data_IF_267646240496
#
_entry.id   IF_267646240496
#
_cell.length_a   1.000
_cell.length_b   1.000
_cell.length_c   1.000
_cell.angle_alpha   90.00
_cell.angle_beta   90.00
_cell.angle_gamma   90.00
#
_symmetry.space_group_name_H-M   'P 1'
#
loop_
_entity.id
_entity.type
_entity.pdbx_description
1 polymer ?
#
# COMPACT_ATOMS: atom_id res chain seq x y z
N UNK A 1 -0.76 -12.41 -8.25
CA UNK A 1 -0.44 -10.82 -7.55
C UNK A 1 -1.07 -10.93 -5.72
N UNK A 2 -0.20 -10.30 -4.72
CA UNK A 2 -0.11 -10.75 -3.46
C UNK A 2 -0.39 -8.98 -3.04
N UNK A 3 -1.39 -8.69 -2.56
CA UNK A 3 -0.92 -7.00 -1.68
C UNK A 3 -0.87 -7.13 -0.36
N UNK A 4 -0.28 -6.61 0.26
CA UNK A 4 -0.35 -6.44 2.01
C UNK A 4 -0.02 -4.93 2.09
N UNK A 5 -0.62 -4.23 2.97
CA UNK A 5 -0.90 -2.84 3.39
C UNK A 5 -0.36 -2.53 4.36
N UNK A 6 0.23 -1.40 4.57
CA UNK A 6 1.00 -1.03 6.06
C UNK A 6 0.76 0.32 6.24
N UNK A 7 0.30 0.67 7.56
CA UNK A 7 0.29 1.78 8.21
C UNK A 7 1.66 2.25 8.94
N UNK A 8 1.43 3.81 8.76
CA UNK A 8 2.46 4.30 9.14
C UNK A 8 2.17 5.60 10.21
N UNK A 9 2.65 5.65 11.69
CA UNK A 9 2.10 6.84 12.50
C UNK A 9 0.69 7.05 12.78
N UNK A 10 -0.22 6.25 13.37
CA UNK A 10 -1.34 5.99 13.66
C UNK A 10 -2.11 6.53 12.56
N UNK A 11 -2.04 5.94 11.50
CA UNK A 11 -2.82 5.72 10.30
C UNK A 11 -2.53 7.19 9.14
N UNK A 12 -1.61 7.89 9.25
CA UNK A 12 -0.89 9.34 8.64
C UNK A 12 -0.84 8.83 7.30
N UNK A 13 -0.33 7.51 7.48
CA UNK A 13 -0.20 6.89 5.83
C UNK A 13 0.39 6.01 5.19
N UNK A 14 -0.79 5.33 4.40
CA UNK A 14 -0.76 3.65 3.99
C UNK A 14 -0.14 3.37 2.69
N UNK A 15 1.15 2.34 3.57
CA UNK A 15 1.81 1.63 2.04
C UNK A 15 0.94 0.68 1.62
N UNK A 16 1.27 0.44 0.20
CA UNK A 16 1.21 -1.28 -0.79
C UNK A 16 2.16 -1.36 -1.05
N UNK A 17 2.21 -3.36 -0.63
CA UNK A 17 3.25 -3.97 -0.99
C UNK A 17 2.91 -5.05 -1.88
N UNK A 18 3.19 -4.48 -3.09
CA UNK A 18 2.56 -5.63 -4.29
C UNK A 18 3.16 -6.62 -4.93
N UNK A 19 3.35 -7.81 -4.58
CA UNK A 19 4.13 -9.07 -4.52
C UNK A 19 3.39 -9.62 -5.93
N UNK A 20 4.35 -10.29 -7.09
CA UNK A 20 4.13 -10.69 -8.28
C UNK A 20 4.77 -11.86 -8.32
N UNK A 21 4.35 -12.81 -7.77
CA UNK A 21 5.46 -14.23 -7.54
C UNK A 21 5.70 -14.66 -8.95
N UNK A 22 4.94 -14.92 -10.03
CA UNK A 22 4.93 -14.97 -11.17
C UNK A 22 6.39 -14.24 -12.33
N UNK A 23 6.04 -13.05 -11.95
CA UNK A 23 7.29 -12.52 -12.66
C UNK A 23 8.38 -12.06 -11.95
N UNK A 24 8.22 -12.71 -10.41
CA UNK A 24 9.15 -11.92 -9.29
C UNK A 24 9.44 -10.82 -9.03
N UNK A 25 8.24 -9.56 -9.46
CA UNK A 25 8.14 -8.00 -9.29
C UNK A 25 7.51 -7.64 -7.79
N UNK A 26 8.43 -6.76 -6.96
CA UNK A 26 8.12 -6.20 -6.31
C UNK A 26 7.76 -4.70 -6.02
N UNK A 27 6.58 -4.89 -5.90
CA UNK A 27 6.05 -2.91 -6.39
C UNK A 27 6.09 -2.15 -4.54
N UNK A 28 6.52 -0.89 -4.36
CA UNK A 28 6.22 -0.36 -3.18
C UNK A 28 5.53 0.88 -3.38
N UNK A 29 4.23 0.89 -3.04
CA UNK A 29 3.23 2.30 -3.32
C UNK A 29 3.32 2.94 -1.94
N UNK A 30 2.36 3.89 -2.02
CA UNK A 30 1.64 4.92 -1.15
C UNK A 30 0.69 5.74 -1.38
N UNK A 31 -0.09 5.52 -0.61
CA UNK A 31 -1.56 6.51 -0.82
C UNK A 31 -1.64 7.70 -1.31
N UNK A 32 -2.07 8.30 -1.80
CA UNK A 32 -1.83 9.74 -2.44
C UNK A 32 -2.88 10.68 -3.29
N UNK A 33 -4.23 11.16 -2.61
CA UNK A 33 -5.13 11.77 -3.03
C UNK A 33 -5.98 10.90 -4.34
N UNK A 34 -6.14 9.32 -4.02
CA UNK A 34 -7.36 8.94 -4.70
C UNK A 34 -5.87 8.06 -5.86
N UNK A 35 -4.46 7.91 -5.61
CA UNK A 35 -3.92 7.02 -6.68
C UNK A 35 -2.50 6.78 -5.95
N UNK A 36 -2.05 5.24 -5.89
CA UNK A 36 -0.67 5.03 -5.53
C UNK A 36 0.24 5.66 -6.52
N UNK A 37 1.27 5.65 -5.89
CA UNK A 37 2.76 6.66 -5.83
C UNK A 37 3.73 5.79 -5.84
N UNK A 38 4.54 5.42 -6.10
CA UNK A 38 5.86 4.72 -5.99
C UNK A 38 6.57 4.80 -5.23
N UNK A 39 7.16 4.39 -4.13
CA UNK A 39 8.16 4.69 -3.16
C UNK A 39 9.58 3.65 -3.14
N UNK A 40 10.46 4.09 -2.40
CA UNK A 40 11.62 2.90 -1.73
C UNK A 40 11.12 3.06 -0.06
N UNK A 41 10.28 3.77 0.51
CA UNK A 41 10.87 4.50 1.59
C UNK A 41 10.26 3.11 2.14
N UNK A 42 8.88 2.35 1.98
CA UNK A 42 8.29 1.14 3.12
C UNK A 42 9.86 0.21 2.88
N UNK A 43 10.44 -0.13 1.98
CA UNK A 43 11.66 -0.85 2.29
C UNK A 43 12.88 -0.94 3.08
N UNK A 44 12.66 0.51 3.38
CA UNK A 44 13.67 1.13 3.97
C UNK A 44 13.52 0.76 5.53
N UNK A 45 11.90 1.23 5.66
CA UNK A 45 11.30 1.26 7.16
C UNK A 45 11.29 -0.25 7.56
N UNK A 46 11.08 -1.12 6.59
CA UNK A 46 11.03 -2.83 6.59
C UNK A 46 12.07 -3.25 7.34
N UNK A 47 13.51 -2.28 6.97
CA UNK A 47 14.78 -3.03 6.88
C UNK A 47 14.79 -2.72 8.62
N UNK A 48 14.57 -1.18 9.06
CA UNK A 48 15.13 -0.71 10.29
C UNK A 48 13.96 -1.39 10.95
N UNK A 49 13.74 -2.22 11.08
CA UNK A 49 13.06 -3.09 12.32
C UNK A 49 10.83 -2.59 12.54
N UNK A 50 10.42 -2.48 11.43
CA UNK A 50 9.67 -2.01 11.16
C UNK A 50 8.59 -1.04 12.01
N UNK A 51 9.73 -0.23 12.68
CA UNK A 51 9.39 1.28 13.64
C UNK A 51 8.46 1.72 13.08
N UNK A 52 7.06 1.35 14.27
CA UNK A 52 6.26 2.89 13.68
C UNK A 52 5.11 1.95 12.47
N UNK A 53 5.46 1.02 11.75
CA UNK A 53 4.56 0.43 11.05
C UNK A 53 3.48 -0.38 11.52
N UNK A 54 2.40 -0.87 10.84
CA UNK A 54 1.59 -1.59 11.15
C UNK A 54 1.33 -2.51 10.33
N UNK A 55 1.04 -3.71 9.72
CA UNK A 55 0.18 -4.22 8.83
C UNK A 55 -1.13 -4.35 9.20
N UNK A 56 -2.07 -4.49 8.25
CA UNK A 56 -3.41 -4.16 8.36
C UNK A 56 -4.20 -4.79 6.77
N UNK A 57 -5.23 -5.50 6.73
CA UNK A 57 -5.88 -6.50 5.86
C UNK A 57 -6.63 -4.88 5.19
N UNK A 58 -7.32 -5.62 3.31
CA UNK A 58 -7.38 -4.58 2.78
C UNK A 58 -8.59 -3.97 2.88
N UNK A 59 -9.91 -5.16 3.87
CA UNK A 59 -10.92 -4.30 4.39
C UNK A 59 -10.74 -3.10 5.58
N UNK A 60 -9.50 -3.18 6.09
CA UNK A 60 -9.42 -2.38 7.44
C UNK A 60 -8.57 -0.82 6.93
N UNK A 61 -7.79 -1.27 5.60
CA UNK A 61 -7.39 -0.48 5.01
C UNK A 61 -8.10 0.45 3.97
N UNK A 62 -9.43 -0.20 3.52
CA UNK A 62 -10.50 0.97 2.92
C UNK A 62 -11.13 1.51 3.88
N UNK A 63 -11.27 0.85 5.31
CA UNK A 63 -12.34 1.73 6.26
C UNK A 63 -11.70 3.30 6.54
N UNK A 64 -10.35 2.64 6.87
CA UNK A 64 -9.41 3.90 7.73
C UNK A 64 -9.07 5.21 6.52
N UNK A 65 -9.08 4.74 4.92
CA UNK A 65 -8.57 5.58 4.02
C UNK A 65 -10.00 6.10 2.85
N UNK A 66 -11.02 5.81 3.24
CA UNK A 66 -12.01 5.30 2.30
C UNK A 66 -11.93 6.98 1.63
N UNK A 67 -12.19 8.09 3.00
CA UNK A 67 -11.96 9.29 2.42
C UNK A 67 -10.76 9.91 2.15
N UNK A 68 -9.90 9.26 1.81
CA UNK A 68 -8.44 9.45 1.17
C UNK A 68 -8.49 8.58 -0.11
N UNK A 69 -9.13 8.09 -0.83
CA UNK A 69 -9.41 7.83 -2.08
C UNK A 69 -9.08 6.47 -1.99
N UNK A 70 -8.78 5.90 -1.09
CA UNK A 70 -9.05 4.34 -1.07
C UNK A 70 -9.19 3.26 -2.15
N UNK A 71 -10.91 3.43 -2.20
CA UNK A 71 -11.22 2.73 -3.16
C UNK A 71 -11.25 2.99 -4.63
N UNK A 72 -11.20 4.41 -5.08
CA UNK A 72 -10.11 4.89 -6.29
C UNK A 72 -9.35 4.49 -6.74
N UNK A 73 -8.02 4.48 -5.29
CA UNK A 73 -6.66 4.16 -6.03
C UNK A 73 -6.38 2.54 -6.23
N UNK A 74 -7.44 1.99 -5.74
CA UNK A 74 -7.08 0.36 -5.94
C UNK A 74 -8.09 0.18 -7.24
N UNK A 75 -9.40 1.00 -7.62
CA UNK A 75 -9.80 0.76 -9.11
C UNK A 75 -8.55 1.15 -9.82
N UNK A 76 -8.07 1.97 -9.81
CA UNK A 76 -7.11 2.22 -10.70
C UNK A 76 -5.53 1.58 -10.52
N UNK A 77 -5.39 1.04 -9.71
CA UNK A 77 -4.27 -0.15 -9.51
C UNK A 77 -4.19 -1.14 -10.05
N UNK A 78 -5.78 -1.67 -9.65
CA UNK A 78 -6.22 -3.06 -10.37
C UNK A 78 -6.17 -3.13 -11.71
N UNK A 79 -6.94 -2.18 -11.80
CA UNK A 79 -7.19 -1.74 -13.31
C UNK A 79 -6.94 -2.02 -14.88
N UNK A 80 -5.39 -1.82 -14.31
CA UNK A 80 -4.41 -1.16 -15.15
C UNK A 80 -4.39 -2.15 -16.21
N UNK A 81 -4.26 -3.31 -15.49
CA UNK A 81 -4.16 -4.68 -16.50
C UNK A 81 -5.23 -4.75 -17.44
N UNK A 82 -6.61 -4.11 -17.72
CA UNK A 82 -7.40 -4.15 -18.21
C UNK A 82 -7.75 -5.33 -19.05
#
# INVERSE_FOLDING_TARGET
>A
VKNRFFTKGENVKLFLLSIDEEKEELRECFLSNGKWEDTSDLMKIMIDGFNGIEEIDEKTASELYKDKGFDEAMSKFGGSDG
#
